data_IF_409454269284
#
_entry.id   IF_409454269284
#
_cell.length_a   1.000
_cell.length_b   1.000
_cell.length_c   1.000
_cell.angle_alpha   90.00
_cell.angle_beta   90.00
_cell.angle_gamma   90.00
#
_symmetry.space_group_name_H-M   'P 1'
#
loop_
_entity.id
_entity.type
_entity.pdbx_description
1 polymer ?
#
# COMPACT_ATOMS: atom_id res chain seq x y z
N UNK A 1 -4.01 -5.43 3.60
CA UNK A 1 -4.47 -6.51 3.45
C UNK A 1 -4.55 -6.68 1.65
N UNK A 2 -5.15 -7.95 1.45
CA UNK A 2 -3.88 -8.33 -0.14
C UNK A 2 -5.32 -7.82 -0.59
N UNK A 3 -6.80 -7.63 -0.32
CA UNK A 3 -7.41 -7.01 -1.19
C UNK A 3 -8.39 -5.87 -0.90
N UNK A 4 -7.30 -5.09 -0.37
CA UNK A 4 -7.54 -3.89 0.22
C UNK A 4 -7.02 -2.82 -0.49
N UNK A 5 -8.16 -1.62 -1.17
CA UNK A 5 -7.64 -0.32 -2.15
C UNK A 5 -7.27 0.53 -0.70
N UNK A 6 -7.32 0.67 -0.07
CA UNK A 6 -6.27 1.55 0.77
C UNK A 6 -5.02 1.29 1.28
N UNK A 7 -4.34 2.48 1.28
CA UNK A 7 -2.57 2.76 1.53
C UNK A 7 -2.12 3.30 2.95
N UNK A 8 -1.39 2.43 3.51
CA UNK A 8 -0.49 3.11 4.58
C UNK A 8 0.85 3.22 4.51
N UNK A 9 1.17 4.20 4.74
CA UNK A 9 2.67 5.13 4.78
C UNK A 9 3.27 4.02 5.92
N UNK A 10 4.51 3.65 5.95
CA UNK A 10 4.83 3.33 7.25
C UNK A 10 6.29 3.18 7.05
N UNK A 11 7.07 3.50 8.29
CA UNK A 11 8.69 4.06 8.24
C UNK A 11 8.75 2.76 7.82
N UNK A 12 10.30 3.07 6.89
CA UNK A 12 10.67 2.02 6.08
C UNK A 12 11.50 1.35 6.72
N UNK A 13 12.48 1.46 8.06
CA UNK A 13 13.14 0.40 8.92
C UNK A 13 12.50 -0.49 9.29
N UNK A 14 11.23 0.07 10.45
CA UNK A 14 9.97 -0.78 11.11
C UNK A 14 9.23 -1.30 10.08
N UNK A 15 8.98 -1.38 8.77
CA UNK A 15 8.53 -2.25 7.82
C UNK A 15 9.17 -3.19 7.46
N UNK A 16 10.54 -2.68 7.33
CA UNK A 16 11.74 -3.54 6.97
C UNK A 16 11.82 -4.76 8.16
N UNK A 17 11.69 -4.28 9.26
CA UNK A 17 12.25 -5.58 10.53
C UNK A 17 10.48 -6.54 10.70
N UNK A 18 9.22 -6.29 10.35
CA UNK A 18 8.08 -6.29 10.59
C UNK A 18 8.86 -8.08 9.34
N UNK A 19 8.78 -7.70 7.82
CA UNK A 19 9.25 -8.65 7.03
C UNK A 19 10.77 -9.62 7.40
N UNK A 20 11.53 -9.39 8.24
CA UNK A 20 12.30 -10.16 8.40
C UNK A 20 12.14 -11.03 9.45
N UNK A 21 11.46 -10.59 10.49
CA UNK A 21 11.15 -11.35 11.53
C UNK A 21 10.15 -11.84 11.21
N UNK A 22 8.96 -11.94 9.97
CA UNK A 22 8.05 -12.53 9.31
C UNK A 22 6.99 -12.26 10.55
N UNK A 23 6.79 -10.96 11.21
CA UNK A 23 5.75 -10.38 11.87
C UNK A 23 4.62 -10.24 10.60
N UNK A 24 3.35 -11.17 11.41
CA UNK A 24 2.02 -10.63 10.39
C UNK A 24 1.84 -9.17 9.95
N UNK A 25 1.31 -8.36 8.77
CA UNK A 25 0.62 -7.29 8.44
C UNK A 25 0.18 -6.57 9.65
N UNK A 26 0.25 -5.08 10.32
CA UNK A 26 -0.18 -4.63 11.30
C UNK A 26 -1.21 -4.53 11.90
N UNK A 27 -1.91 -4.10 10.69
CA UNK A 27 -3.36 -3.95 10.69
C UNK A 27 -4.28 -5.19 10.43
N UNK A 28 -4.20 -6.20 9.27
CA UNK A 28 -4.98 -7.07 8.97
C UNK A 28 -4.40 -8.60 9.40
N UNK A 29 -3.84 -8.33 9.95
CA UNK A 29 -2.88 -9.35 10.61
C UNK A 29 -2.43 -10.86 9.37
N UNK A 30 -2.91 -10.65 8.17
CA UNK A 30 -2.45 -11.57 7.36
C UNK A 30 -0.80 -11.55 7.58
N UNK A 31 -0.16 -12.64 6.27
CA UNK A 31 1.01 -12.46 5.79
C UNK A 31 1.70 -11.43 5.23
N UNK A 32 2.75 -10.89 4.98
CA UNK A 32 2.72 -9.90 4.24
C UNK A 32 3.49 -10.49 2.98
N UNK A 33 2.73 -9.90 2.09
CA UNK A 33 3.30 -10.38 0.72
C UNK A 33 3.95 -9.38 0.09
N UNK A 34 4.03 -9.58 -1.24
CA UNK A 34 4.70 -8.52 -2.18
C UNK A 34 3.54 -7.22 -2.56
N UNK A 35 2.08 -8.33 -3.38
CA UNK A 35 1.60 -7.62 -3.29
C UNK A 35 0.68 -6.42 -2.64
N UNK A 36 1.12 -6.64 -1.60
CA UNK A 36 0.58 -5.74 -0.39
C UNK A 36 1.78 -4.25 -0.61
N UNK A 37 2.65 -4.52 -0.81
CA UNK A 37 3.88 -3.27 -0.81
C UNK A 37 3.53 -2.44 -2.13
N UNK A 38 3.28 -1.48 -2.71
CA UNK A 38 2.70 -0.61 -3.44
C UNK A 38 4.03 0.89 -3.86
N UNK A 39 4.26 0.88 -5.02
CA UNK A 39 4.82 1.99 -5.51
C UNK A 39 4.10 3.46 -4.84
N UNK A 40 5.25 4.41 -4.64
CA UNK A 40 4.62 5.80 -4.46
C UNK A 40 3.63 6.31 -5.49
N UNK A 41 4.09 6.06 -6.80
CA UNK A 41 3.34 7.09 -7.75
C UNK A 41 2.38 5.72 -8.33
N UNK A 42 1.74 4.70 -7.37
CA UNK A 42 0.59 3.67 -8.01
C UNK A 42 -0.64 4.18 -6.88
N UNK A 43 -0.15 5.20 -6.13
CA UNK A 43 -1.39 5.83 -5.02
C UNK A 43 -1.45 6.85 -5.11
N UNK A 44 -2.58 7.70 -4.60
CA UNK A 44 -3.13 8.80 -4.26
C UNK A 44 -3.60 8.99 -3.26
N UNK A 45 -3.43 10.22 -2.51
CA UNK A 45 -4.63 11.21 -1.47
C UNK A 45 -6.05 11.45 -2.38
N UNK A 46 -7.10 10.37 -1.92
CA UNK A 46 -7.94 11.02 -2.11
C UNK A 46 -8.98 11.51 -0.94
N UNK A 47 -9.17 12.84 -0.94
CA UNK A 47 -9.80 14.43 -0.65
C UNK A 47 -11.41 13.71 0.28
N UNK A 48 -11.89 12.61 -0.84
CA UNK A 48 -12.74 12.70 0.09
C UNK A 48 -13.15 11.62 0.91
N UNK A 49 -12.71 10.31 0.60
CA UNK A 49 -12.49 9.36 1.57
C UNK A 49 -11.25 9.73 2.67
N UNK A 50 -9.85 10.56 2.60
CA UNK A 50 -8.90 10.77 3.61
C UNK A 50 -8.09 9.67 3.62
N UNK A 51 -7.94 8.74 2.67
CA UNK A 51 -6.99 7.73 2.84
C UNK A 51 -6.28 7.71 1.23
N UNK A 52 -4.93 6.96 1.48
CA UNK A 52 -4.46 7.02 0.29
C UNK A 52 -4.85 5.53 -0.17
N UNK A 53 -5.57 5.77 -1.64
CA UNK A 53 -6.32 4.54 -2.20
C UNK A 53 -5.28 4.46 -3.58
N UNK A 54 -5.18 3.17 -4.12
CA UNK A 54 -4.44 2.53 -5.11
C UNK A 54 -4.70 3.06 -6.11
N UNK A 55 -4.41 3.18 -7.31
CA UNK A 55 -5.03 3.44 -8.48
C UNK A 55 -5.02 2.66 -9.60
N UNK A 56 -6.53 2.65 -9.76
CA UNK A 56 -7.24 1.74 -10.58
C UNK A 56 -6.04 1.54 -12.35
N UNK A 57 -6.00 0.34 -12.95
CA UNK A 57 -5.12 0.68 -14.30
C UNK A 57 -5.43 1.73 -15.56
N UNK A 58 -6.76 2.20 -15.39
CA UNK A 58 -7.02 3.10 -16.12
C UNK A 58 -6.77 4.52 -15.84
N UNK A 59 -6.25 4.68 -14.19
CA UNK A 59 -6.62 5.80 -13.93
C UNK A 59 -4.42 5.73 -14.19
N UNK A 60 -3.57 4.70 -13.94
CA UNK A 60 -2.16 4.93 -14.34
C UNK A 60 -1.93 5.90 -15.89
N UNK A 61 -2.58 5.22 -16.51
CA UNK A 61 -2.60 5.75 -17.98
C UNK A 61 -2.39 7.46 -18.32
N UNK A 62 -3.31 7.78 -17.30
CA UNK A 62 -3.56 8.95 -17.21
C UNK A 62 -2.39 9.97 -17.00
N UNK A 63 -1.86 9.94 -15.53
CA UNK A 63 -0.92 10.18 -15.03
C UNK A 63 1.06 9.90 -15.48
N UNK A 64 0.90 9.14 -16.69
CA UNK A 64 2.43 8.79 -17.65
C UNK A 64 2.18 9.85 -18.41
N UNK A 65 1.35 11.02 -18.83
CA UNK A 65 1.45 11.66 -20.31
C UNK A 65 2.10 13.36 -19.64
#
# INVERSE_FOLDING_TARGET
>A
ALNSNICTLYDKSAFMNLTREHLPHPLSREKIVKEMIIERNMCYFDTISQHFIIMDADQQKQHCK
#
